data_IF_949367825830
#
_entry.id   IF_949367825830
#
_cell.length_a   1.000
_cell.length_b   1.000
_cell.length_c   1.000
_cell.angle_alpha   90.00
_cell.angle_beta   90.00
_cell.angle_gamma   90.00
#
_symmetry.space_group_name_H-M   'P 1'
#
loop_
_entity.id
_entity.type
_entity.pdbx_description
1 polymer ?
#
# COMPACT_ATOMS: atom_id res chain seq x y z
N UNK A 1 8.26 23.18 -11.60
CA UNK A 1 7.71 23.11 -10.52
C UNK A 1 6.97 22.12 -10.23
N UNK A 2 6.74 21.82 -9.02
CA UNK A 2 6.05 20.45 -8.85
C UNK A 2 4.54 20.44 -8.95
N UNK A 3 3.70 19.51 -9.44
CA UNK A 3 2.64 19.69 -10.18
C UNK A 3 1.75 17.91 -9.88
N UNK A 4 0.81 18.07 -9.39
CA UNK A 4 0.00 16.40 -9.49
C UNK A 4 -0.56 16.27 -11.13
N UNK A 5 0.30 14.40 -11.20
CA UNK A 5 -0.06 14.15 -12.64
C UNK A 5 -0.79 12.82 -12.38
N UNK A 6 -1.53 12.25 -13.50
CA UNK A 6 -1.65 10.64 -13.47
C UNK A 6 -0.52 10.10 -13.29
N UNK A 7 -0.22 9.05 -12.55
CA UNK A 7 0.60 7.82 -12.37
C UNK A 7 1.10 6.67 -14.02
N UNK A 8 1.74 7.09 -14.57
CA UNK A 8 2.35 5.98 -15.79
C UNK A 8 3.08 5.17 -14.83
N UNK A 9 3.12 3.93 -15.63
CA UNK A 9 3.88 2.69 -15.28
C UNK A 9 5.23 3.15 -14.82
N UNK A 10 5.95 4.10 -15.95
CA UNK A 10 7.46 4.82 -15.28
C UNK A 10 7.76 5.16 -13.68
N UNK A 11 6.42 5.56 -13.26
CA UNK A 11 7.10 5.81 -11.70
C UNK A 11 6.73 4.82 -10.47
N UNK A 12 6.63 3.56 -11.32
CA UNK A 12 6.79 2.43 -10.37
C UNK A 12 7.61 2.00 -9.42
N UNK A 13 9.06 2.62 -9.53
CA UNK A 13 10.36 2.51 -8.80
C UNK A 13 10.07 3.50 -8.09
N UNK A 14 9.60 5.24 -8.86
CA UNK A 14 9.67 6.11 -7.64
C UNK A 14 8.55 5.75 -6.73
N UNK A 15 7.56 4.65 -7.28
CA UNK A 15 6.66 4.82 -5.91
C UNK A 15 6.90 3.42 -5.32
N UNK A 16 7.67 2.32 -5.14
CA UNK A 16 8.04 1.49 -4.70
C UNK A 16 9.23 2.58 -3.51
N UNK A 17 9.92 3.20 -4.04
CA UNK A 17 10.98 4.19 -3.26
C UNK A 17 10.19 4.88 -2.19
N UNK A 18 9.05 5.80 -2.67
CA UNK A 18 8.45 6.37 -1.56
C UNK A 18 7.61 5.60 -0.52
N UNK A 19 7.06 4.61 -0.98
CA UNK A 19 6.57 3.76 0.04
C UNK A 19 7.28 3.49 1.51
N UNK A 20 8.72 2.73 0.51
CA UNK A 20 9.75 2.04 1.82
C UNK A 20 10.35 3.39 2.51
N UNK A 21 10.51 4.53 2.02
CA UNK A 21 10.68 5.71 2.22
C UNK A 21 10.02 6.16 3.54
N UNK A 22 8.80 5.72 3.44
CA UNK A 22 7.99 6.39 4.79
C UNK A 22 7.55 5.31 5.30
N UNK A 23 7.63 3.85 5.67
CA UNK A 23 7.65 3.07 6.41
C UNK A 23 7.72 3.82 8.05
N UNK A 24 7.02 3.17 9.25
CA UNK A 24 7.31 3.65 10.35
C UNK A 24 8.24 2.69 10.54
N UNK A 25 8.95 3.26 11.73
CA UNK A 25 10.37 2.71 12.43
C UNK A 25 10.35 1.29 12.79
N UNK A 26 9.13 0.89 13.09
CA UNK A 26 8.64 -0.72 14.07
C UNK A 26 8.48 -1.56 12.61
N UNK A 27 8.20 -1.08 11.18
CA UNK A 27 8.37 -1.50 9.97
C UNK A 27 9.76 -1.57 9.28
N UNK A 28 10.51 -0.42 9.25
CA UNK A 28 11.29 -0.07 8.66
C UNK A 28 12.87 -0.83 9.00
N UNK A 29 12.26 -1.30 10.54
CA UNK A 29 13.57 -2.13 11.12
C UNK A 29 13.95 -3.07 10.46
N UNK A 30 13.09 -4.30 9.63
CA UNK A 30 13.32 -5.44 8.99
C UNK A 30 12.94 -5.15 7.53
N UNK A 31 14.81 -5.54 7.51
CA UNK A 31 15.13 -5.49 5.77
C UNK A 31 14.31 -6.47 4.88
N UNK A 32 13.16 -7.74 5.13
CA UNK A 32 12.09 -8.24 4.60
C UNK A 32 10.77 -7.96 4.52
N UNK A 33 10.19 -6.62 5.33
CA UNK A 33 9.43 -5.85 5.52
C UNK A 33 9.70 -4.55 4.79
N UNK A 34 11.04 -4.02 4.34
CA UNK A 34 11.21 -2.85 3.51
C UNK A 34 10.95 -3.38 2.13
N UNK A 35 11.34 -4.57 1.83
CA UNK A 35 11.26 -5.42 0.28
C UNK A 35 9.98 -5.37 0.01
N UNK A 36 9.12 -6.26 0.79
CA UNK A 36 7.83 -6.45 0.43
C UNK A 36 6.92 -5.42 0.79
N UNK A 37 7.24 -3.72 1.32
CA UNK A 37 6.50 -3.17 1.53
C UNK A 37 5.61 -2.58 0.43
N UNK A 38 6.33 -2.38 -0.48
CA UNK A 38 5.14 -1.89 -1.63
C UNK A 38 4.25 -3.35 -2.73
N UNK A 39 4.86 -4.26 -2.17
CA UNK A 39 3.78 -5.34 -2.73
C UNK A 39 2.90 -5.81 -1.78
N UNK A 40 2.96 -4.80 -0.77
CA UNK A 40 1.83 -4.86 0.26
C UNK A 40 0.47 -3.73 0.09
N UNK A 41 1.54 -2.94 -0.19
CA UNK A 41 0.55 -1.08 -0.09
C UNK A 41 0.76 0.14 -1.22
N UNK A 42 0.86 -0.67 -2.51
CA UNK A 42 1.43 0.16 -3.76
C UNK A 42 0.82 -0.84 -5.13
N UNK A 43 1.48 -1.45 -5.16
CA UNK A 43 1.74 -2.19 -6.51
C UNK A 43 0.32 -2.52 -6.68
N UNK A 44 -0.09 -3.24 -6.15
CA UNK A 44 -1.56 -3.50 -6.13
C UNK A 44 -2.70 -2.73 -6.79
N UNK A 45 -2.50 -1.27 -6.06
CA UNK A 45 -3.28 -0.59 -6.81
C UNK A 45 -2.77 -0.06 -8.21
N UNK A 46 -1.34 0.28 -8.16
CA UNK A 46 -0.84 1.41 -9.77
C UNK A 46 -0.87 -0.04 -10.53
N UNK A 47 -0.71 -1.12 -10.36
CA UNK A 47 -1.22 -2.34 -11.06
C UNK A 47 -2.13 -2.58 -11.84
N UNK A 48 -3.51 -2.85 -10.94
CA UNK A 48 -4.68 -3.36 -11.58
C UNK A 48 -5.42 -1.77 -11.63
N UNK A 49 -5.35 -0.68 -11.19
CA UNK A 49 -6.28 0.52 -11.21
C UNK A 49 -5.44 1.99 -11.06
N UNK A 50 -4.14 2.20 -12.32
CA UNK A 50 -3.51 2.96 -12.26
C UNK A 50 -4.81 4.51 -12.44
N UNK A 51 -5.88 4.18 -13.00
CA UNK A 51 -6.34 5.48 -13.35
C UNK A 51 -7.02 6.18 -12.36
N UNK A 52 -6.92 5.23 -11.30
CA UNK A 52 -7.21 6.09 -9.84
C UNK A 52 -5.92 6.34 -8.78
N UNK A 53 -5.06 6.42 -9.21
CA UNK A 53 -3.19 7.01 -8.78
C UNK A 53 -2.71 7.69 -9.41
N UNK A 54 -2.63 8.63 -9.24
CA UNK A 54 -1.92 10.36 -8.98
C UNK A 54 -0.48 10.15 -8.30
N UNK A 55 0.58 11.11 -9.38
CA UNK A 55 1.84 11.10 -8.11
C UNK A 55 2.13 12.58 -7.76
N UNK A 56 3.18 13.10 -6.79
CA UNK A 56 4.08 14.13 -7.45
C UNK A 56 4.71 14.06 -8.08
N UNK A 57 4.74 15.14 -8.75
CA UNK A 57 6.12 15.56 -9.90
C UNK A 57 7.06 16.70 -8.94
N UNK A 58 8.01 16.31 -8.86
CA UNK A 58 8.97 17.47 -8.64
C UNK A 58 9.48 18.62 -9.74
N UNK A 59 8.76 18.20 -10.72
CA UNK A 59 8.94 19.36 -11.41
C UNK A 59 9.77 18.76 -13.00
N UNK A 60 10.83 17.97 -12.29
CA UNK A 60 11.82 17.08 -13.42
C UNK A 60 11.40 15.95 -14.27
N UNK A 61 10.08 15.56 -13.50
CA UNK A 61 9.57 13.99 -13.89
C UNK A 61 9.24 13.14 -12.85
N UNK A 62 10.01 13.20 -12.00
CA UNK A 62 10.71 12.03 -10.87
C UNK A 62 9.02 12.45 -9.89
N UNK A 63 8.22 11.01 -9.63
CA UNK A 63 7.78 11.67 -8.21
C UNK A 63 8.06 11.41 -7.23
N UNK A 64 7.79 12.02 -6.26
CA UNK A 64 7.63 12.25 -4.82
C UNK A 64 6.72 12.14 -3.86
N UNK A 65 5.87 11.87 -4.20
CA UNK A 65 5.06 11.45 -3.37
C UNK A 65 3.39 10.82 -4.36
N UNK A 66 2.70 10.13 -3.45
CA UNK A 66 1.94 9.66 -4.51
C UNK A 66 0.46 9.50 -3.87
N UNK A 67 -0.88 9.33 -4.26
CA UNK A 67 -1.65 9.00 -3.95
C UNK A 67 -2.57 7.78 -5.23
N UNK A 68 -2.75 6.93 -4.24
CA UNK A 68 -3.19 5.43 -4.78
C UNK A 68 -4.36 4.81 -4.30
N UNK A 69 -5.15 4.04 -5.37
CA UNK A 69 -6.37 3.40 -4.80
C UNK A 69 -7.12 2.57 -5.49
N UNK A 70 -7.88 2.18 -5.04
CA UNK A 70 -8.93 1.91 -5.37
C UNK A 70 -10.41 2.15 -5.00
N UNK A 71 -11.69 2.14 -6.23
CA UNK A 71 -12.87 2.75 -6.18
C UNK A 71 -13.70 1.56 -5.39
N UNK A 72 -13.43 0.35 -5.13
CA UNK A 72 -14.14 -0.60 -4.35
C UNK A 72 -12.86 -1.77 -4.31
N UNK A 73 -13.19 -1.88 -2.85
CA UNK A 73 -12.61 -3.25 -2.16
C UNK A 73 -12.97 -4.80 -2.75
N UNK A 74 -13.62 -5.01 -3.04
CA UNK A 74 -14.43 -5.98 -4.02
C UNK A 74 -13.62 -6.18 -4.87
N UNK A 75 -14.18 -4.95 -5.84
CA UNK A 75 -13.08 -5.01 -7.25
C UNK A 75 -11.72 -5.31 -7.15
N UNK A 76 -11.43 -4.82 -6.22
CA UNK A 76 -9.91 -5.61 -5.81
C UNK A 76 -9.71 -6.87 -5.77
N UNK A 77 -10.56 -7.20 -4.85
CA UNK A 77 -10.91 -8.51 -4.73
C UNK A 77 -11.18 -9.35 -6.16
N UNK A 78 -11.99 -8.95 -6.80
CA UNK A 78 -11.86 -10.06 -7.92
C UNK A 78 -10.52 -9.66 -9.10
N UNK A 79 -10.25 -8.88 -8.88
CA UNK A 79 -8.74 -8.45 -9.93
C UNK A 79 -7.72 -9.08 -9.25
N UNK A 80 -7.50 -9.59 -7.99
CA UNK A 80 -6.50 -10.03 -6.97
C UNK A 80 -5.65 -10.92 -7.34
N UNK A 81 -6.73 -12.23 -8.31
CA UNK A 81 -5.59 -13.41 -8.79
C UNK A 81 -4.64 -12.72 -9.87
N UNK A 82 -5.01 -11.54 -11.01
CA UNK A 82 -4.07 -11.04 -11.89
C UNK A 82 -3.48 -10.47 -11.11
N UNK A 83 -3.09 -9.77 -10.02
CA UNK A 83 -2.29 -9.19 -9.28
C UNK A 83 -0.87 -10.22 -8.68
N UNK A 84 -1.34 -11.69 -8.16
CA UNK A 84 -0.82 -12.32 -7.93
C UNK A 84 0.38 -13.08 -9.04
N UNK A 85 -0.36 -13.38 -9.84
CA UNK A 85 0.16 -13.47 -11.47
C UNK A 85 0.93 -12.88 -11.79
N UNK A 86 0.86 -11.64 -12.12
CA UNK A 86 1.61 -10.45 -12.99
C UNK A 86 2.50 -10.21 -12.07
N UNK A 87 2.42 -9.72 -10.71
CA UNK A 87 3.30 -9.12 -9.98
C UNK A 87 4.02 -10.11 -9.05
N UNK A 88 3.28 -10.88 -8.05
CA UNK A 88 4.19 -11.37 -7.11
C UNK A 88 5.04 -12.70 -7.88
N UNK A 89 4.34 -13.50 -8.51
CA UNK A 89 5.06 -14.61 -9.60
C UNK A 89 6.08 -13.94 -10.81
N UNK A 90 6.45 -12.74 -10.61
CA UNK A 90 7.55 -12.27 -11.50
C UNK A 90 8.70 -12.19 -10.82
N UNK A 91 9.74 -12.03 -11.29
CA UNK A 91 10.94 -12.30 -11.23
C UNK A 91 11.07 -11.82 -10.39
N UNK A 92 10.46 -10.51 -10.32
CA UNK A 92 10.91 -9.42 -9.19
C UNK A 92 10.09 -9.55 -8.14
N UNK A 93 9.22 -10.40 -8.33
CA UNK A 93 8.25 -10.27 -7.12
C UNK A 93 8.74 -11.66 -6.22
N UNK A 94 8.82 -12.42 -6.74
CA UNK A 94 9.33 -14.24 -5.95
C UNK A 94 10.99 -13.86 -5.54
N UNK A 95 11.44 -12.48 -6.41
CA UNK A 95 12.94 -12.43 -5.45
C UNK A 95 12.34 -11.60 -4.05
N UNK A 96 11.66 -10.55 -3.58
CA UNK A 96 11.36 -9.67 -3.10
C UNK A 96 10.19 -10.02 -1.74
N UNK A 97 9.05 -10.97 -2.62
CA UNK A 97 8.18 -11.44 -2.23
C UNK A 97 8.12 -13.41 -1.29
N UNK A 98 8.61 -13.54 -0.34
CA UNK A 98 8.69 -15.18 -0.41
C UNK A 98 7.52 -15.62 -0.55
N UNK A 99 7.34 -16.94 -1.49
CA UNK A 99 5.90 -17.45 -1.75
C UNK A 99 5.72 -18.90 -0.18
N UNK A 100 4.66 -18.01 0.26
CA UNK A 100 4.51 -18.54 1.77
C UNK A 100 3.81 -20.02 1.82
N UNK A 101 4.46 -20.33 2.57
CA UNK A 101 4.69 -21.83 2.94
C UNK A 101 3.57 -22.72 2.80
N UNK A 102 2.50 -22.10 3.37
CA UNK A 102 1.33 -22.56 3.96
C UNK A 102 0.12 -20.87 3.51
N UNK A 103 -1.46 -21.38 3.38
CA UNK A 103 -1.88 -20.21 3.32
C UNK A 103 -3.16 -20.76 4.06
N UNK A 104 -3.47 -21.80 4.96
CA UNK A 104 -4.47 -22.32 6.05
C UNK A 104 -5.27 -21.01 7.12
N UNK A 105 -3.64 -20.88 7.31
CA UNK A 105 -4.00 -19.88 8.72
C UNK A 105 -3.11 -18.29 8.71
N UNK A 106 -3.58 -18.06 9.32
CA UNK A 106 -2.72 -16.26 9.17
C UNK A 106 -1.59 -16.33 10.08
N UNK A 107 -0.21 -15.97 9.83
CA UNK A 107 0.41 -15.82 11.24
C UNK A 107 0.22 -14.91 11.82
N UNK A 108 0.76 -14.97 13.24
CA UNK A 108 0.68 -14.08 14.31
C UNK A 108 1.95 -12.36 13.65
N UNK A 109 1.47 -11.71 13.61
CA UNK A 109 2.29 -9.87 13.02
C UNK A 109 3.13 -9.67 13.70
N UNK A 110 2.76 -10.08 15.17
CA UNK A 110 4.29 -9.47 15.97
C UNK A 110 5.11 -11.13 16.22
N UNK A 111 6.56 -11.01 16.16
CA UNK A 111 6.96 -12.46 16.87
C UNK A 111 7.95 -11.70 17.83
N UNK A 112 8.30 -12.40 18.83
CA UNK A 112 9.76 -12.13 19.74
C UNK A 112 10.99 -11.78 18.94
N UNK A 113 11.52 -10.67 19.01
CA UNK A 113 12.89 -10.29 18.26
C UNK A 113 14.34 -11.05 18.97
N UNK A 114 14.14 -11.92 20.04
CA UNK A 114 15.33 -12.30 21.05
C UNK A 114 15.80 -11.36 21.56
N UNK A 115 15.28 -10.18 22.20
CA UNK A 115 16.15 -9.17 22.97
C UNK A 115 15.22 -9.11 23.66
N UNK A 116 14.10 -9.51 23.89
CA UNK A 116 12.70 -9.06 24.62
C UNK A 116 11.93 -7.87 23.71
N UNK A 117 12.12 -7.73 22.85
CA UNK A 117 11.58 -6.68 21.89
C UNK A 117 10.09 -7.35 21.06
N UNK A 118 9.68 -7.04 20.24
CA UNK A 118 8.96 -7.18 19.06
C UNK A 118 9.01 -7.17 17.99
N UNK A 119 8.87 -7.61 16.88
CA UNK A 119 9.36 -7.55 15.40
C UNK A 119 8.13 -7.74 14.81
N UNK A 120 8.02 -7.54 13.75
CA UNK A 120 7.04 -7.61 12.21
C UNK A 120 7.39 -8.73 12.22
N UNK A 121 6.57 -10.09 11.90
CA UNK A 121 6.69 -11.31 11.35
C UNK A 121 6.77 -11.13 9.68
N UNK A 122 7.36 -11.58 9.35
CA UNK A 122 8.03 -11.49 7.52
C UNK A 122 7.17 -12.75 7.38
N UNK A 123 6.57 -14.03 7.66
CA UNK A 123 5.96 -15.11 7.40
C UNK A 123 4.23 -14.44 7.16
N UNK A 124 4.46 -13.57 8.27
CA UNK A 124 2.52 -12.93 8.30
C UNK A 124 3.03 -11.68 6.85
N UNK A 125 3.65 -11.65 6.80
CA UNK A 125 3.83 -10.13 5.64
C UNK A 125 3.60 -10.77 4.42
N UNK A 126 4.25 -12.22 3.96
CA UNK A 126 4.17 -12.58 3.29
C UNK A 126 2.63 -13.18 2.84
N UNK A 127 2.26 -14.08 3.42
CA UNK A 127 0.93 -14.29 3.83
C UNK A 127 -0.03 -13.51 2.97
N UNK A 128 0.20 -12.44 3.68
CA UNK A 128 -0.86 -10.61 4.10
C UNK A 128 -0.97 -10.32 2.06
N UNK A 129 0.44 -10.37 1.43
CA UNK A 129 0.64 -10.36 0.29
C UNK A 129 -0.40 -10.93 -0.32
N UNK A 130 -0.02 -12.02 -0.49
CA UNK A 130 -0.47 -13.60 -1.38
C UNK A 130 -2.18 -13.41 -0.79
N UNK A 131 -2.75 -12.52 -0.01
CA UNK A 131 -4.45 -12.91 0.45
C UNK A 131 -4.88 -11.78 0.35
N UNK A 132 -5.52 -10.91 -0.82
CA UNK A 132 -6.69 -9.60 -0.44
C UNK A 132 -7.45 -9.92 0.69
N UNK A 133 -8.08 -10.87 0.83
CA UNK A 133 -8.56 -11.10 2.32
C UNK A 133 -8.01 -10.82 3.69
N UNK A 134 -6.68 -11.39 3.70
CA UNK A 134 -5.86 -10.50 5.05
C UNK A 134 -5.57 -9.29 4.61
N UNK A 135 -5.17 -9.25 3.80
CA UNK A 135 -4.55 -7.62 3.24
C UNK A 135 -5.68 -6.06 3.42
N UNK A 136 -6.61 -6.68 3.43
CA UNK A 136 -7.69 -5.94 2.53
C UNK A 136 -9.59 -6.18 3.63
N UNK A 137 -9.63 -7.03 3.72
CA UNK A 137 -11.29 -7.38 3.79
C UNK A 137 -11.25 -7.82 5.12
N UNK A 138 -10.76 -9.06 6.06
CA UNK A 138 -9.97 -9.31 7.37
C UNK A 138 -8.93 -8.92 7.87
N UNK A 139 -8.96 -9.57 9.43
CA UNK A 139 -8.16 -9.58 9.80
C UNK A 139 -7.92 -8.45 11.56
N UNK A 140 -8.86 -8.07 11.01
CA UNK A 140 -9.53 -7.20 12.57
C UNK A 140 -11.13 -7.34 12.43
N UNK A 141 -11.47 -7.21 13.69
CA UNK A 141 -13.42 -7.24 14.32
C UNK A 141 -13.27 -6.51 13.49
N UNK A 142 -14.87 -6.16 12.65
CA UNK A 142 -15.32 -5.31 12.40
C UNK A 142 -14.90 -4.59 10.70
N UNK A 143 -14.00 -5.05 10.55
CA UNK A 143 -13.16 -4.57 9.03
C UNK A 143 -13.99 -5.42 7.78
N UNK A 144 -14.66 -6.13 8.14
CA UNK A 144 -15.40 -6.64 6.80
C UNK A 144 -16.46 -5.76 6.37
N UNK A 145 -17.82 -5.50 7.62
CA UNK A 145 -18.42 -4.39 7.84
C UNK A 145 -18.52 -3.25 7.43
N UNK A 146 -17.37 -2.47 8.35
CA UNK A 146 -16.30 -1.50 7.18
C UNK A 146 -16.47 -0.85 6.08
N UNK A 147 -15.81 -2.31 5.26
CA UNK A 147 -15.06 -2.02 3.89
C UNK A 147 -17.17 -2.54 3.00
N UNK A 148 -18.13 -3.02 3.40
CA UNK A 148 -19.14 -2.78 3.12
C UNK A 148 -19.79 -1.47 3.06
N UNK A 149 -19.79 -0.66 4.14
CA UNK A 149 -20.19 0.80 4.30
C UNK A 149 -19.16 1.53 3.27
N UNK A 150 -18.27 1.30 3.07
CA UNK A 150 -17.40 2.19 2.93
C UNK A 150 -15.94 1.52 1.61
N UNK A 151 -16.80 1.06 0.58
CA UNK A 151 -15.89 0.22 -0.46
C UNK A 151 -14.85 0.94 -0.98
N UNK A 152 -14.22 2.52 -1.12
CA UNK A 152 -13.06 2.92 -1.36
C UNK A 152 -12.14 2.99 -0.79
N UNK A 153 -10.54 2.50 -0.94
CA UNK A 153 -9.83 2.79 -0.16
C UNK A 153 -8.24 3.27 -0.85
N UNK A 154 -7.90 3.97 -0.37
CA UNK A 154 -6.52 4.59 -0.29
C UNK A 154 -5.08 5.19 0.69
N UNK A 155 -4.40 4.88 -0.38
CA UNK A 155 -2.91 5.22 0.35
C UNK A 155 -2.42 6.10 0.11
N UNK A 156 -1.83 7.03 0.94
CA UNK A 156 -0.90 8.29 0.50
C UNK A 156 0.06 8.49 1.03
N UNK A 157 1.63 9.17 0.42
CA UNK A 157 2.30 9.27 0.84
C UNK A 157 3.59 10.61 0.33
N UNK A 158 4.06 10.74 0.77
CA UNK A 158 5.01 11.79 0.37
C UNK A 158 6.61 12.36 1.19
N UNK A 159 7.66 12.01 0.29
CA UNK A 159 8.78 12.34 1.00
C UNK A 159 9.12 13.41 1.61
N UNK A 160 9.76 13.54 2.39
CA UNK A 160 10.19 14.12 3.50
C UNK A 160 9.87 15.68 3.19
N UNK A 161 11.06 15.89 2.42
CA UNK A 161 11.03 17.06 1.89
C UNK A 161 9.59 18.18 1.49
N UNK A 162 8.50 17.19 0.79
CA UNK A 162 7.64 17.51 0.10
C UNK A 162 6.43 17.37 1.13
N UNK A 163 6.47 17.21 2.04
CA UNK A 163 5.55 17.11 3.09
C UNK A 163 5.17 18.72 3.63
N UNK A 164 3.87 18.56 4.34
CA UNK A 164 3.56 20.51 5.04
C UNK A 164 3.60 21.28 3.88
N UNK A 165 3.48 21.19 2.91
CA UNK A 165 3.48 22.02 1.40
C UNK A 165 1.67 22.17 1.39
N UNK A 166 0.65 21.63 1.48
CA UNK A 166 -0.24 21.63 0.73
C UNK A 166 -0.61 20.50 -0.42
N UNK A 167 0.48 20.09 -1.03
CA UNK A 167 0.05 18.88 -1.65
C UNK A 167 -0.93 18.02 -1.63
N UNK A 168 -0.16 16.90 0.02
CA UNK A 168 -1.45 16.05 0.38
C UNK A 168 -2.66 16.17 0.37
N UNK A 169 -3.16 17.31 0.47
CA UNK A 169 -4.70 18.04 0.47
C UNK A 169 -5.19 17.78 -0.95
N UNK A 170 -4.02 18.29 -1.60
CA UNK A 170 -4.56 18.92 -3.17
C UNK A 170 -4.87 17.36 -3.85
N UNK A 171 -4.31 16.32 -3.43
CA UNK A 171 -3.91 14.96 -3.91
C UNK A 171 -5.45 14.20 -3.78
N UNK A 172 -5.92 14.67 -2.34
CA UNK A 172 -6.85 13.70 -1.89
C UNK A 172 -8.23 14.54 -2.52
N UNK A 173 -8.26 16.32 -2.98
CA UNK A 173 -9.48 16.73 -3.57
C UNK A 173 -9.16 16.28 -5.42
N UNK A 174 -8.71 15.38 -5.58
CA UNK A 174 -8.77 15.16 -7.13
C UNK A 174 -9.69 14.39 -7.50
N UNK A 175 -10.65 14.61 -8.47
CA UNK A 175 -11.95 14.06 -8.64
C UNK A 175 -12.01 12.34 -8.67
N UNK A 176 -11.25 11.89 -9.13
CA UNK A 176 -11.48 10.11 -9.03
C UNK A 176 -10.76 9.35 -7.80
N UNK A 177 -10.03 10.24 -6.33
CA UNK A 177 -10.10 9.91 -5.20
C UNK A 177 -11.48 10.77 -4.44
N UNK A 178 -11.53 11.76 -4.94
CA UNK A 178 -13.15 12.38 -4.67
C UNK A 178 -14.18 11.28 -4.97
N UNK A 179 -14.26 10.88 -5.63
CA UNK A 179 -15.34 8.98 -5.90
C UNK A 179 -14.94 8.61 -5.04
N UNK A 180 -14.06 8.12 -4.26
CA UNK A 180 -13.84 7.63 -3.45
C UNK A 180 -14.45 7.95 -1.60
N UNK A 181 -14.54 9.29 -1.92
CA UNK A 181 -14.46 9.57 -0.31
C UNK A 181 -16.34 9.61 -0.13
N UNK A 182 -17.03 9.61 -0.83
CA UNK A 182 -18.67 8.66 -0.56
C UNK A 182 -18.51 7.18 0.11
N UNK A 183 -17.08 6.93 0.12
CA UNK A 183 -17.05 5.53 0.52
C UNK A 183 -15.87 5.10 1.04
N UNK A 184 -14.97 6.06 1.76
CA UNK A 184 -13.85 6.07 2.86
C UNK A 184 -13.74 5.82 3.94
N UNK A 185 -13.07 4.21 4.30
CA UNK A 185 -12.48 4.66 5.28
C UNK A 185 -11.30 5.03 5.04
N UNK A 186 -11.04 5.66 6.02
CA UNK A 186 -9.54 6.71 6.05
C UNK A 186 -8.80 5.34 7.00
N UNK A 187 -8.01 4.41 6.51
CA UNK A 187 -6.63 3.31 7.18
C UNK A 187 -5.46 4.21 7.68
N UNK A 188 -5.46 4.86 8.91
CA UNK A 188 -4.36 5.16 9.22
C UNK A 188 -3.96 3.83 9.60
N UNK A 189 -2.33 3.57 9.42
CA UNK A 189 -1.24 2.61 10.06
C UNK A 189 -1.72 3.79 11.21
N UNK A 190 -1.29 2.48 12.40
CA UNK A 190 -1.45 3.80 14.28
C UNK A 190 0.24 4.44 14.43
N UNK A 191 0.64 4.75 13.43
CA UNK A 191 1.92 5.55 13.45
C UNK A 191 1.88 6.66 12.29
N UNK A 192 1.25 7.93 12.53
CA UNK A 192 1.08 9.07 11.99
C UNK A 192 0.88 10.49 13.00
N UNK A 193 1.28 10.67 13.79
CA UNK A 193 0.92 12.13 14.45
C UNK A 193 0.84 13.26 13.16
N UNK A 194 -0.01 14.35 13.82
CA UNK A 194 -0.63 15.02 12.99
C UNK A 194 0.72 16.21 12.80
#
# INVERSE_FOLDING_TARGET
>A
MAFIRPFEPRDTEDCKFICRATLPPSLAASPGCVAMAPYLWTLQFTHLFPEYCFVLDDGEGRAVGYVIGTPDVFALERMYPRYVEEVLRSEDGLREVPVPEQMERLEDWWVDDGRGGKRVNERCLAQTAYSVEWLVLEGVEGKRELVEGWRGMLHIDLLEGWQKKGFGREMIRRPCVSALWEGIVQWFQPFTVW
#
